data_IF_601614857460
#
_entry.id   IF_601614857460
#
_cell.length_a   1.000
_cell.length_b   1.000
_cell.length_c   1.000
_cell.angle_alpha   90.00
_cell.angle_beta   90.00
_cell.angle_gamma   90.00
#
_symmetry.space_group_name_H-M   'P 1'
#
loop_
_entity.id
_entity.type
_entity.pdbx_description
1 polymer ?
#
# COMPACT_ATOMS: atom_id res chain seq x y z
N UNK A 1 -17.54 52.71 6.19
CA UNK A 1 -18.31 52.27 5.30
C UNK A 1 -18.20 51.00 4.65
N UNK A 2 -18.60 49.99 5.46
CA UNK A 2 -18.51 48.23 5.13
C UNK A 2 -19.41 48.18 4.10
N UNK A 3 -18.72 47.44 2.73
CA UNK A 3 -20.11 47.03 1.61
C UNK A 3 -20.34 45.97 2.46
N UNK A 4 -21.42 45.73 2.93
CA UNK A 4 -21.56 44.65 2.82
C UNK A 4 -22.60 43.57 1.36
N UNK A 5 -21.43 43.42 0.62
CA UNK A 5 -21.89 42.52 -0.72
C UNK A 5 -23.06 41.41 -0.67
N UNK A 6 -23.82 41.96 -0.32
CA UNK A 6 -25.22 40.71 -0.60
C UNK A 6 -24.82 39.74 -1.62
N UNK A 7 -24.13 38.56 -1.00
CA UNK A 7 -23.77 37.35 -1.66
C UNK A 7 -25.31 37.21 -2.46
N UNK A 8 -25.59 36.96 -3.55
CA UNK A 8 -27.23 36.34 -3.82
C UNK A 8 -27.12 34.94 -3.57
N UNK A 9 -28.14 33.91 -2.59
CA UNK A 9 -28.09 33.30 -2.54
C UNK A 9 -28.99 32.54 -3.09
N UNK A 10 -28.55 31.65 -4.12
CA UNK A 10 -29.38 30.75 -5.03
C UNK A 10 -29.94 28.95 -4.41
N UNK A 11 -31.02 28.63 -4.61
CA UNK A 11 -31.13 27.37 -4.48
C UNK A 11 -31.15 26.26 -5.49
N UNK A 12 -30.24 24.98 -5.34
CA UNK A 12 -30.22 23.87 -6.14
C UNK A 12 -30.14 22.45 -5.79
N UNK A 13 -30.45 21.53 -6.40
CA UNK A 13 -30.70 20.05 -6.04
C UNK A 13 -29.15 20.05 -6.11
N UNK A 14 -28.72 18.94 -4.86
CA UNK A 14 -27.59 18.75 -4.85
C UNK A 14 -27.53 17.14 -4.96
N UNK A 15 -26.76 16.85 -5.59
CA UNK A 15 -25.76 15.45 -6.44
C UNK A 15 -24.70 14.68 -5.31
N UNK A 16 -24.36 13.98 -4.64
CA UNK A 16 -23.64 13.50 -3.87
C UNK A 16 -23.32 12.96 -4.80
N UNK A 17 -21.99 12.91 -4.99
CA UNK A 17 -21.00 11.70 -5.85
C UNK A 17 -19.96 10.65 -4.61
N UNK A 18 -19.96 9.96 -5.02
CA UNK A 18 -18.71 9.09 -4.28
C UNK A 18 -17.87 9.17 -5.16
N UNK A 19 -16.31 8.77 -4.41
CA UNK A 19 -15.27 8.97 -4.84
C UNK A 19 -14.53 9.77 -5.94
N UNK A 20 -15.56 10.76 -6.33
CA UNK A 20 -14.57 11.75 -7.07
C UNK A 20 -15.47 12.86 -6.45
N UNK A 21 -14.46 14.24 -7.15
CA UNK A 21 -14.49 15.68 -7.04
C UNK A 21 -14.80 16.42 -8.31
N UNK A 22 -15.75 17.05 -8.36
CA UNK A 22 -15.97 17.61 -9.49
C UNK A 22 -15.28 19.08 -9.54
N UNK A 23 -14.45 19.04 -10.52
CA UNK A 23 -14.03 20.69 -10.41
C UNK A 23 -14.47 21.90 -12.19
N UNK A 24 -14.98 22.81 -11.59
CA UNK A 24 -14.76 23.99 -12.79
C UNK A 24 -14.74 23.71 -14.28
N UNK A 25 -15.53 23.62 -15.07
CA UNK A 25 -15.35 23.54 -16.78
C UNK A 25 -14.57 22.00 -17.03
N UNK A 26 -14.72 20.95 -16.16
CA UNK A 26 -14.62 19.39 -15.84
C UNK A 26 -15.83 18.83 -16.83
N UNK A 27 -15.67 17.82 -17.34
CA UNK A 27 -16.89 17.02 -17.90
C UNK A 27 -16.93 16.00 -17.36
N UNK A 28 -17.29 15.11 -16.80
CA UNK A 28 -17.34 13.67 -16.63
C UNK A 28 -18.73 13.08 -16.77
N UNK A 29 -18.64 11.74 -17.11
CA UNK A 29 -19.86 10.78 -16.88
C UNK A 29 -20.08 10.56 -15.20
N UNK A 30 -21.24 10.77 -14.96
CA UNK A 30 -21.33 10.02 -13.73
C UNK A 30 -22.60 9.07 -13.57
N UNK A 31 -22.31 7.75 -13.16
CA UNK A 31 -23.40 7.02 -12.99
C UNK A 31 -24.16 7.27 -11.89
N UNK A 32 -25.57 7.22 -12.39
CA UNK A 32 -26.99 7.40 -11.47
C UNK A 32 -27.34 6.33 -10.88
N UNK A 33 -27.49 5.65 -9.84
CA UNK A 33 -28.15 4.58 -9.43
C UNK A 33 -29.41 4.47 -7.99
N UNK A 34 -29.03 5.70 -7.43
CA UNK A 34 -29.79 5.95 -6.40
C UNK A 34 -31.04 6.47 -6.70
N UNK A 35 -31.87 5.95 -5.97
CA UNK A 35 -33.17 6.73 -6.40
C UNK A 35 -33.88 8.03 -6.31
N UNK A 36 -33.02 8.44 -5.04
CA UNK A 36 -33.08 9.96 -4.59
C UNK A 36 -32.20 10.78 -5.68
N UNK A 37 -31.13 10.03 -6.65
CA UNK A 37 -30.41 10.71 -7.01
C UNK A 37 -30.91 10.41 -8.69
N UNK A 38 -31.64 9.31 -8.36
CA UNK A 38 -32.39 9.12 -10.11
C UNK A 38 -33.99 10.09 -9.83
N UNK A 39 -34.52 10.64 -8.91
CA UNK A 39 -35.81 11.24 -9.24
C UNK A 39 -34.82 12.70 -9.02
N UNK A 40 -34.13 13.16 -8.89
CA UNK A 40 -33.38 14.57 -8.96
C UNK A 40 -33.29 14.12 -10.26
N UNK A 41 -32.51 13.72 -11.15
CA UNK A 41 -32.45 14.02 -12.71
C UNK A 41 -33.68 14.17 -13.56
N UNK A 42 -34.60 13.40 -13.03
CA UNK A 42 -35.81 13.27 -13.54
C UNK A 42 -36.40 14.59 -13.35
N UNK A 43 -36.04 14.87 -12.33
CA UNK A 43 -37.36 16.41 -11.91
C UNK A 43 -36.48 17.60 -13.03
N UNK A 44 -35.46 17.48 -13.77
CA UNK A 44 -34.64 18.57 -14.47
C UNK A 44 -35.43 18.58 -15.54
N UNK A 45 -35.90 20.02 -15.72
CA UNK A 45 -36.40 20.67 -16.33
C UNK A 45 -35.32 20.72 -17.82
N UNK A 46 -35.94 21.49 -18.98
CA UNK A 46 -34.90 21.89 -20.00
C UNK A 46 -34.48 23.27 -19.13
N UNK A 47 -34.71 24.00 -18.98
CA UNK A 47 -34.73 25.44 -18.63
C UNK A 47 -34.08 25.52 -17.04
N UNK A 48 -34.17 24.18 -16.29
CA UNK A 48 -33.40 23.77 -15.02
C UNK A 48 -32.47 22.79 -14.96
N UNK A 49 -31.16 22.78 -15.73
CA UNK A 49 -30.10 21.92 -16.00
C UNK A 49 -29.36 21.73 -14.83
N UNK A 50 -29.12 22.76 -13.78
CA UNK A 50 -28.35 23.18 -12.80
C UNK A 50 -28.55 22.40 -11.56
N UNK A 51 -27.23 21.75 -11.62
CA UNK A 51 -27.02 20.86 -9.78
C UNK A 51 -25.96 21.59 -9.52
N UNK A 52 -26.20 21.03 -8.26
CA UNK A 52 -25.11 21.12 -7.62
C UNK A 52 -24.20 19.87 -7.02
N UNK A 53 -23.16 19.51 -7.46
CA UNK A 53 -22.20 18.33 -7.35
C UNK A 53 -21.30 18.57 -6.20
N UNK A 54 -21.59 17.55 -5.11
CA UNK A 54 -20.72 17.91 -3.76
C UNK A 54 -20.44 16.56 -3.15
N UNK A 55 -18.65 16.19 -3.29
CA UNK A 55 -18.43 14.46 -2.95
C UNK A 55 -18.49 14.43 -1.55
N UNK A 56 -18.83 13.49 -1.32
CA UNK A 56 -18.81 12.65 0.10
C UNK A 56 -17.56 12.40 0.82
N UNK A 57 -17.48 12.75 1.81
CA UNK A 57 -16.06 12.29 2.83
C UNK A 57 -15.85 11.36 2.79
N UNK A 58 -17.32 10.59 3.18
CA UNK A 58 -16.98 9.01 3.09
C UNK A 58 -17.54 8.26 1.50
N UNK A 59 -16.86 7.65 0.84
CA UNK A 59 -17.38 7.10 -0.23
C UNK A 59 -18.07 5.60 -0.28
N UNK A 60 -17.80 5.12 1.07
CA UNK A 60 -18.51 4.12 1.59
C UNK A 60 -19.88 4.29 2.17
N UNK A 61 -20.60 5.49 2.70
CA UNK A 61 -21.89 5.27 3.07
C UNK A 61 -22.64 5.58 1.93
N UNK A 62 -23.69 4.67 1.57
CA UNK A 62 -24.94 4.27 0.92
C UNK A 62 -25.67 5.76 0.45
N UNK A 63 -26.18 6.34 1.46
CA UNK A 63 -27.10 7.39 2.05
C UNK A 63 -26.45 8.59 2.67
N UNK A 64 -25.61 9.35 2.04
CA UNK A 64 -25.50 10.64 2.69
C UNK A 64 -26.20 11.55 3.25
N UNK A 65 -25.79 11.78 4.29
CA UNK A 65 -26.69 12.76 5.14
C UNK A 65 -25.92 14.15 4.56
N UNK A 66 -26.38 15.30 4.88
CA UNK A 66 -25.48 16.92 4.57
C UNK A 66 -24.43 16.53 5.99
N UNK A 67 -24.17 16.10 6.94
CA UNK A 67 -23.08 16.12 7.99
C UNK A 67 -21.83 15.40 7.27
N UNK A 68 -22.37 14.33 6.06
CA UNK A 68 -21.38 13.53 5.60
C UNK A 68 -20.88 14.35 4.08
N UNK A 69 -21.29 15.35 3.64
CA UNK A 69 -20.82 16.02 2.41
C UNK A 69 -20.17 17.18 2.79
N UNK A 70 -19.12 17.52 1.83
CA UNK A 70 -18.20 18.59 2.31
C UNK A 70 -18.79 19.78 1.98
N UNK A 71 -18.27 20.94 2.98
CA UNK A 71 -18.71 22.46 2.51
C UNK A 71 -18.73 23.25 1.18
N UNK A 72 -17.84 22.48 0.42
CA UNK A 72 -17.68 23.17 -0.73
C UNK A 72 -17.85 21.98 -2.12
N UNK A 73 -19.25 22.15 -2.98
CA UNK A 73 -18.78 21.97 -4.25
C UNK A 73 -19.02 22.45 -5.45
N UNK A 74 -19.20 22.14 -6.64
CA UNK A 74 -19.15 22.54 -7.91
C UNK A 74 -20.90 22.58 -8.66
N UNK A 75 -20.97 24.11 -8.56
CA UNK A 75 -22.03 24.11 -9.51
C UNK A 75 -21.97 23.76 -10.99
N UNK A 76 -23.30 23.13 -11.31
CA UNK A 76 -22.89 21.78 -12.44
C UNK A 76 -24.16 21.96 -13.75
N UNK A 77 -24.10 21.54 -15.04
CA UNK A 77 -24.96 21.57 -15.99
C UNK A 77 -24.85 20.16 -16.12
N UNK A 78 -25.86 19.73 -16.30
CA UNK A 78 -26.43 18.28 -16.72
C UNK A 78 -26.57 18.66 -18.33
N UNK A 79 -25.63 17.61 -18.99
CA UNK A 79 -25.53 18.32 -20.42
C UNK A 79 -26.80 17.26 -21.21
N UNK A 80 -26.44 15.69 -20.87
CA UNK A 80 -27.32 14.98 -21.28
C UNK A 80 -27.23 13.87 -20.23
N UNK A 81 -28.07 12.81 -20.80
CA UNK A 81 -28.50 11.68 -20.08
C UNK A 81 -29.21 10.72 -20.78
N UNK A 82 -28.22 9.22 -20.02
CA UNK A 82 -28.68 8.35 -21.19
C UNK A 82 -29.08 7.44 -20.40
N UNK A 83 -30.43 6.28 -20.56
CA UNK A 83 -30.78 5.59 -19.82
C UNK A 83 -29.97 3.91 -20.18
N UNK A 84 -29.87 3.67 -19.10
CA UNK A 84 -29.16 1.97 -18.88
C UNK A 84 -29.78 1.35 -18.86
N UNK A 85 -28.57 -0.23 -19.31
CA UNK A 85 -29.86 -1.81 -19.61
C UNK A 85 -30.52 -1.99 -18.13
N UNK A 86 -29.88 -1.52 -16.92
CA UNK A 86 -30.21 -1.61 -15.32
C UNK A 86 -31.09 -0.83 -14.64
N UNK A 87 -31.72 -0.52 -15.50
CA UNK A 87 -32.74 0.94 -14.85
C UNK A 87 -32.27 2.01 -14.24
N UNK A 88 -30.75 2.35 -14.20
CA UNK A 88 -29.35 3.20 -13.86
C UNK A 88 -29.51 4.05 -15.25
N UNK A 89 -29.19 5.39 -14.32
CA UNK A 89 -29.21 6.49 -16.08
C UNK A 89 -27.15 6.70 -15.79
N UNK A 90 -26.74 7.34 -17.17
CA UNK A 90 -25.08 8.10 -17.14
C UNK A 90 -25.78 9.42 -17.95
N UNK A 91 -25.29 10.13 -16.53
CA UNK A 91 -25.51 11.43 -16.77
C UNK A 91 -24.01 11.98 -17.27
N UNK A 92 -23.75 12.93 -18.11
CA UNK A 92 -22.91 13.78 -18.89
C UNK A 92 -23.09 15.10 -17.72
N UNK A 93 -22.65 15.59 -16.88
CA UNK A 93 -22.30 16.76 -16.16
C UNK A 93 -20.78 17.88 -16.56
N UNK A 94 -21.13 19.02 -16.69
CA UNK A 94 -20.15 20.01 -16.65
C UNK A 94 -20.01 20.97 -15.49
N UNK A 95 -18.97 21.14 -14.86
CA UNK A 95 -18.57 21.98 -13.49
C UNK A 95 -18.43 23.07 -14.44
N UNK A 96 -19.10 24.32 -13.76
CA UNK A 96 -19.26 25.37 -13.93
C UNK A 96 -18.47 26.37 -13.11
N UNK A 97 -18.90 26.44 -11.44
CA UNK A 97 -18.02 27.48 -10.89
C UNK A 97 -18.30 26.84 -9.46
N UNK A 98 -17.36 27.34 -8.72
CA UNK A 98 -17.42 27.00 -6.95
C UNK A 98 -18.28 27.38 -6.36
N UNK A 99 -19.11 26.73 -5.68
CA UNK A 99 -20.45 27.26 -4.64
C UNK A 99 -19.65 26.49 -3.23
N UNK A 100 -20.31 27.55 -2.03
CA UNK A 100 -20.50 27.02 -0.55
C UNK A 100 -21.43 26.79 -0.47
N UNK A 101 -21.83 25.88 0.34
CA UNK A 101 -23.02 25.30 0.94
C UNK A 101 -23.56 25.70 2.15
N UNK A 102 -24.51 26.71 2.23
CA UNK A 102 -24.87 27.62 3.66
C UNK A 102 -25.65 26.73 4.56
N UNK A 103 -26.72 26.04 3.83
CA UNK A 103 -27.44 25.21 4.50
C UNK A 103 -28.64 24.30 3.60
N UNK A 104 -29.10 23.42 4.18
CA UNK A 104 -29.85 22.80 3.70
C UNK A 104 -31.29 22.68 3.87
N UNK A 105 -32.52 22.84 2.64
CA UNK A 105 -33.75 23.30 2.94
C UNK A 105 -34.49 22.64 2.81
N UNK A 106 -34.33 21.16 2.44
CA UNK A 106 -34.69 20.29 2.17
C UNK A 106 -34.60 19.13 1.31
N UNK A 107 -35.29 18.05 2.26
CA UNK A 107 -34.66 16.27 1.80
C UNK A 107 -35.69 15.60 1.49
N UNK A 108 -36.38 15.78 0.61
CA UNK A 108 -37.52 14.74 -0.02
C UNK A 108 -38.34 15.36 -0.91
N UNK A 109 -37.69 15.18 -2.19
CA UNK A 109 -37.38 13.54 -2.54
C UNK A 109 -35.83 13.55 -2.97
N UNK A 110 -34.93 14.84 -2.79
CA UNK A 110 -33.61 14.61 -2.79
C UNK A 110 -33.07 16.05 -2.24
N UNK A 111 -31.86 16.34 -2.29
CA UNK A 111 -31.41 17.20 -1.27
C UNK A 111 -31.51 18.39 -1.91
N UNK A 112 -32.03 20.01 -1.46
CA UNK A 112 -32.18 21.25 -1.64
C UNK A 112 -31.36 22.20 -1.04
N UNK A 113 -30.20 22.67 -1.70
CA UNK A 113 -29.11 23.71 -0.98
C UNK A 113 -29.31 24.52 -1.36
N UNK A 114 -29.26 25.61 -0.01
CA UNK A 114 -29.06 27.27 -0.41
C UNK A 114 -27.20 27.06 -1.17
N UNK A 115 -27.13 27.37 -1.75
CA UNK A 115 -25.59 28.03 -1.54
C UNK A 115 -24.96 29.48 -2.73
N UNK A 116 -23.61 29.68 -2.08
CA UNK A 116 -23.07 31.30 -2.79
C UNK A 116 -22.13 30.71 -3.68
N UNK A 117 -21.78 31.22 -4.70
CA UNK A 117 -21.03 31.18 -6.00
C UNK A 117 -20.03 32.15 -4.78
N UNK A 118 -18.69 31.43 -4.86
CA UNK A 118 -17.24 31.65 -4.67
C UNK A 118 -16.47 32.07 -5.31
N UNK A 119 -15.68 33.29 -5.77
CA UNK A 119 -14.55 33.76 -6.53
C UNK A 119 -13.55 33.88 -6.47
N UNK A 120 -12.59 33.16 -7.14
CA UNK A 120 -11.30 33.11 -6.79
C UNK A 120 -10.56 34.51 -6.03
N UNK A 121 -9.91 34.26 -5.34
CA UNK A 121 -8.81 35.77 -5.01
C UNK A 121 -7.81 35.76 -5.79
N UNK A 122 -7.29 36.67 -7.04
CA UNK A 122 -6.56 36.24 -8.04
C UNK A 122 -5.44 37.32 -7.82
N UNK A 123 -4.88 37.59 -6.91
CA UNK A 123 -3.51 38.95 -7.22
C UNK A 123 -2.58 38.26 -8.19
N UNK A 124 -2.60 39.28 -9.23
CA UNK A 124 -1.47 38.88 -10.13
C UNK A 124 0.06 39.43 -9.96
N UNK A 125 0.76 38.96 -9.61
CA UNK A 125 2.25 39.11 -9.18
C UNK A 125 3.34 38.33 -9.74
N UNK A 126 4.70 38.79 -10.18
CA UNK A 126 5.40 37.59 -10.81
C UNK A 126 5.81 36.61 -10.24
N UNK A 127 5.69 36.35 -8.92
CA UNK A 127 5.55 34.87 -8.54
C UNK A 127 4.70 34.45 -8.78
N UNK A 128 3.60 34.44 -8.63
CA UNK A 128 2.41 33.34 -9.43
C UNK A 128 2.91 33.33 -11.16
N UNK A 129 3.27 33.87 -12.12
CA UNK A 129 3.63 33.66 -13.26
C UNK A 129 4.89 32.83 -13.00
N UNK A 130 6.05 32.62 -12.09
CA UNK A 130 6.97 31.73 -12.05
C UNK A 130 6.23 30.01 -11.59
N UNK A 131 5.68 30.50 -10.34
CA UNK A 131 4.87 29.23 -10.01
C UNK A 131 3.91 28.81 -11.14
N UNK A 132 3.18 28.77 -12.31
CA UNK A 132 2.39 28.67 -13.12
C UNK A 132 3.19 27.99 -13.99
N UNK A 133 4.06 28.88 -14.64
CA UNK A 133 5.63 27.97 -15.04
C UNK A 133 6.15 26.59 -14.70
N UNK A 134 6.27 26.77 -13.33
CA UNK A 134 6.31 25.25 -12.71
C UNK A 134 5.73 24.74 -12.60
N UNK A 135 4.14 24.81 -12.37
CA UNK A 135 2.84 23.55 -12.57
C UNK A 135 2.70 23.01 -13.96
N UNK A 136 3.09 23.79 -14.55
CA UNK A 136 3.11 23.47 -16.27
C UNK A 136 4.29 22.14 -16.61
N UNK A 137 6.07 22.74 -16.13
CA UNK A 137 7.04 21.74 -16.17
C UNK A 137 6.58 20.49 -15.37
N UNK A 138 5.78 20.58 -14.11
CA UNK A 138 5.53 19.69 -12.94
C UNK A 138 4.45 18.36 -13.74
N UNK A 139 3.65 19.24 -14.40
CA UNK A 139 3.09 18.04 -15.21
C UNK A 139 3.56 17.72 -16.36
N UNK A 140 4.24 18.50 -17.24
CA UNK A 140 4.72 17.81 -18.60
C UNK A 140 5.94 16.64 -17.71
N UNK A 141 6.61 16.68 -16.75
CA UNK A 141 7.42 15.60 -15.93
C UNK A 141 6.30 14.20 -15.77
N UNK A 142 5.14 14.94 -15.13
CA UNK A 142 4.36 13.43 -14.78
C UNK A 142 3.68 12.83 -15.82
N UNK A 143 3.18 13.34 -16.72
CA UNK A 143 2.54 12.92 -18.36
C UNK A 143 3.86 11.98 -19.12
N UNK A 144 5.51 11.91 -18.69
CA UNK A 144 6.76 10.92 -19.06
C UNK A 144 6.76 10.12 -18.01
N UNK A 145 6.18 9.73 -16.98
CA UNK A 145 6.06 8.87 -16.00
C UNK A 145 4.76 8.57 -15.56
N UNK A 146 3.69 8.93 -16.01
CA UNK A 146 2.26 8.01 -15.53
C UNK A 146 1.47 7.65 -16.83
N UNK A 147 1.13 5.92 -16.66
CA UNK A 147 1.21 5.31 -17.96
C UNK A 147 -0.50 5.78 -18.34
N UNK A 148 -1.31 6.41 -17.78
CA UNK A 148 -2.86 6.54 -18.11
C UNK A 148 -2.89 8.13 -18.37
N UNK A 149 -1.41 9.50 -19.02
CA UNK A 149 -1.80 10.63 -19.28
C UNK A 149 -0.86 10.30 -20.82
N UNK A 150 -1.21 11.02 -21.92
CA UNK A 150 -0.53 11.17 -23.05
C UNK A 150 -0.31 12.98 -23.58
N UNK A 151 0.61 12.94 -24.28
CA UNK A 151 0.47 14.21 -24.88
C UNK A 151 -0.29 15.29 -25.40
N UNK A 152 -1.65 14.81 -25.51
CA UNK A 152 -2.74 14.89 -26.19
C UNK A 152 -3.51 16.01 -24.70
N UNK A 153 -3.28 15.17 -23.56
CA UNK A 153 -3.42 16.37 -21.93
C UNK A 153 -2.01 17.59 -22.15
N UNK A 154 -0.95 16.98 -22.08
CA UNK A 154 0.16 18.48 -21.98
C UNK A 154 -0.39 19.63 -23.20
N UNK A 155 -0.66 19.07 -24.47
CA UNK A 155 -1.79 19.98 -24.97
C UNK A 155 -2.79 21.22 -24.86
N UNK A 156 -3.35 20.02 -24.12
CA UNK A 156 -4.81 20.66 -23.47
C UNK A 156 -4.04 22.07 -22.39
N UNK A 157 -3.54 21.44 -21.51
CA UNK A 157 -2.82 22.55 -20.51
C UNK A 157 -1.90 23.38 -20.80
N UNK A 158 -1.47 23.24 -21.58
CA UNK A 158 -0.74 24.65 -22.23
C UNK A 158 -1.46 25.72 -22.82
N UNK A 159 -2.49 25.46 -23.16
CA UNK A 159 -3.27 26.80 -24.15
C UNK A 159 -4.09 27.25 -22.92
N UNK A 160 -4.67 26.79 -21.64
CA UNK A 160 -5.05 27.15 -20.21
C UNK A 160 -4.25 28.35 -20.04
N UNK A 161 -4.31 29.41 -20.09
CA UNK A 161 -3.72 30.91 -19.70
C UNK A 161 -4.11 31.04 -18.42
N UNK A 162 -5.39 30.94 -18.01
CA UNK A 162 -6.01 31.19 -16.53
C UNK A 162 -5.33 30.39 -15.24
N UNK A 163 -4.33 31.03 -14.20
CA UNK A 163 -3.72 30.09 -13.34
C UNK A 163 -4.90 29.13 -12.40
N UNK A 164 -6.11 29.75 -12.18
CA UNK A 164 -6.79 29.13 -11.38
C UNK A 164 -7.49 27.62 -12.42
N UNK A 165 -7.38 27.96 -13.45
CA UNK A 165 -8.21 27.08 -14.37
C UNK A 165 -7.14 26.06 -14.46
N UNK A 166 -5.88 26.49 -14.49
CA UNK A 166 -4.69 25.65 -14.89
C UNK A 166 -4.42 24.76 -13.75
N UNK A 167 -4.97 25.00 -12.24
CA UNK A 167 -4.56 24.10 -11.44
C UNK A 167 -5.59 23.43 -11.41
N UNK A 168 -6.80 23.93 -11.39
CA UNK A 168 -8.04 22.82 -11.42
C UNK A 168 -8.12 21.81 -12.47
N UNK A 169 -7.61 22.24 -13.62
CA UNK A 169 -7.38 21.16 -14.56
C UNK A 169 -6.11 19.99 -14.15
N UNK A 170 -5.05 20.49 -14.00
CA UNK A 170 -4.24 19.62 -13.42
C UNK A 170 -4.38 18.53 -12.46
N UNK A 171 -5.13 18.81 -11.48
CA UNK A 171 -5.76 18.18 -10.25
C UNK A 171 -6.75 17.19 -10.55
N UNK A 172 -7.44 17.66 -11.87
CA UNK A 172 -8.48 16.73 -12.42
C UNK A 172 -8.47 15.77 -12.81
N UNK A 173 -7.29 15.61 -13.58
CA UNK A 173 -6.81 14.61 -14.22
C UNK A 173 -5.83 13.30 -13.54
N UNK A 174 -5.43 13.78 -12.21
CA UNK A 174 -4.86 13.02 -11.06
C UNK A 174 -5.82 12.10 -10.33
N UNK A 175 -4.83 10.63 -10.35
CA UNK A 175 -5.76 9.69 -9.40
C UNK A 175 -5.12 9.91 -8.35
N UNK A 176 -5.40 10.72 -7.65
CA UNK A 176 -5.04 11.39 -6.08
C UNK A 176 -6.15 11.00 -5.07
N UNK A 177 -6.35 11.05 -3.69
CA UNK A 177 -7.28 10.93 -2.87
C UNK A 177 -8.42 12.06 -2.59
N UNK A 178 -9.84 11.51 -2.54
CA UNK A 178 -10.91 12.87 -2.66
C UNK A 178 -10.58 14.23 -1.72
N UNK A 179 -10.17 13.62 -0.50
CA UNK A 179 -9.57 14.69 0.27
C UNK A 179 -8.76 15.53 -0.32
N UNK A 180 -7.89 14.93 -0.98
CA UNK A 180 -6.60 16.06 -1.38
C UNK A 180 -7.16 16.81 -2.69
N UNK A 181 -7.92 16.17 -3.67
CA UNK A 181 -8.72 17.13 -4.53
C UNK A 181 -9.87 17.74 -3.89
N UNK A 182 -10.47 17.71 -2.59
CA UNK A 182 -11.23 18.24 -2.56
C UNK A 182 -10.61 19.83 -1.30
N UNK A 183 -9.02 19.44 -0.72
CA UNK A 183 -8.67 20.85 -0.62
C UNK A 183 -7.89 21.85 -1.48
N UNK A 184 -8.17 21.43 -2.92
CA UNK A 184 -7.70 22.02 -3.94
C UNK A 184 -8.71 22.73 -4.10
N UNK A 185 -10.01 21.71 -4.57
CA UNK A 185 -11.70 22.84 -4.46
C UNK A 185 -11.81 24.50 -3.65
N UNK A 186 -11.23 23.57 -2.12
CA UNK A 186 -11.83 24.51 -1.43
C UNK A 186 -10.65 25.89 -1.15
N UNK A 187 -9.69 25.77 -1.76
CA UNK A 187 -8.16 26.63 -1.96
C UNK A 187 -9.16 27.86 -2.57
N UNK A 188 -9.35 29.00 -2.01
CA UNK A 188 -9.67 30.14 -2.50
C UNK A 188 -8.67 30.96 -3.27
N UNK A 189 -7.33 30.96 -2.77
CA UNK A 189 -6.03 32.03 -2.91
C UNK A 189 -5.71 31.06 -4.02
N UNK A 190 -5.49 32.01 -5.47
CA UNK A 190 -5.49 31.13 -6.61
C UNK A 190 -3.33 30.50 -6.46
N UNK A 191 -2.39 31.16 -6.08
CA UNK A 191 -1.50 31.14 -5.88
C UNK A 191 -1.11 29.77 -4.97
N UNK A 192 -1.87 29.99 -3.71
CA UNK A 192 -1.91 28.55 -2.66
C UNK A 192 -1.69 27.40 -3.28
N UNK A 193 -3.54 28.04 -4.34
CA UNK A 193 -4.13 26.33 -4.64
C UNK A 193 -3.09 25.70 -6.04
N UNK A 194 -2.34 27.20 -6.91
CA UNK A 194 -1.15 26.14 -7.72
C UNK A 194 -0.14 25.83 -6.90
N UNK A 195 0.69 26.28 -5.80
CA UNK A 195 1.18 26.03 -4.93
C UNK A 195 1.01 24.33 -4.63
N UNK A 196 -0.29 23.94 -3.54
CA UNK A 196 -0.42 22.79 -3.40
C UNK A 196 -0.65 22.04 -4.64
N UNK A 197 -1.30 22.43 -5.92
CA UNK A 197 -1.24 21.10 -6.63
C UNK A 197 -0.13 21.08 -7.17
N UNK A 198 0.93 21.92 -7.44
CA UNK A 198 2.74 21.90 -7.66
C UNK A 198 3.15 20.47 -6.57
N UNK A 199 2.86 20.87 -4.69
CA UNK A 199 3.17 19.53 -4.04
C UNK A 199 2.39 18.31 -4.54
N UNK A 200 0.97 18.17 -4.53
CA UNK A 200 0.64 17.19 -4.92
C UNK A 200 0.93 15.93 -6.52
N UNK A 201 1.38 16.91 -7.18
CA UNK A 201 1.73 16.57 -8.83
C UNK A 201 3.62 15.87 -8.66
N UNK A 202 4.14 16.45 -7.44
CA UNK A 202 5.56 16.30 -7.18
C UNK A 202 5.74 14.87 -6.54
N UNK A 203 4.62 14.58 -5.45
CA UNK A 203 4.44 13.47 -4.93
C UNK A 203 3.94 12.15 -5.01
N UNK A 204 3.22 12.70 -6.35
CA UNK A 204 2.36 11.49 -7.84
C UNK A 204 3.80 10.52 -8.34
N UNK A 205 4.34 11.77 -8.88
CA UNK A 205 5.71 11.78 -9.72
C UNK A 205 6.47 10.53 -8.68
N UNK A 206 6.75 10.87 -7.49
CA UNK A 206 7.72 10.11 -6.55
C UNK A 206 7.26 8.63 -6.77
N UNK A 207 5.98 8.81 -6.06
CA UNK A 207 5.44 7.46 -6.01
C UNK A 207 5.33 6.45 -6.83
N UNK A 208 5.11 7.12 -8.39
CA UNK A 208 5.42 6.22 -9.40
C UNK A 208 6.48 5.43 -9.81
N UNK A 209 7.87 6.78 -9.96
CA UNK A 209 8.92 6.30 -9.80
C UNK A 209 9.26 5.36 -9.04
N UNK A 210 8.89 5.35 -7.60
CA UNK A 210 9.41 4.30 -6.78
C UNK A 210 8.61 2.79 -7.13
N UNK A 211 7.20 3.03 -7.49
CA UNK A 211 6.60 1.58 -7.54
C UNK A 211 7.28 1.17 -9.02
N UNK A 212 7.96 1.50 -10.06
CA UNK A 212 8.82 1.04 -11.18
C UNK A 212 10.07 0.83 -10.81
N UNK A 213 10.38 1.50 -9.72
CA UNK A 213 12.18 1.03 -9.40
C UNK A 213 11.52 -0.34 -8.26
N UNK A 214 10.71 -1.07 -7.76
CA UNK A 214 10.31 -1.96 -7.03
C UNK A 214 10.08 -2.47 -7.73
N UNK A 215 9.33 -2.44 -9.25
CA UNK A 215 9.13 -3.03 -10.12
C UNK A 215 10.22 -4.12 -10.97
N UNK A 216 10.94 -3.06 -11.52
CA UNK A 216 12.12 -3.70 -11.91
C UNK A 216 13.71 -4.28 -10.92
N UNK A 217 13.64 -4.08 -9.67
CA UNK A 217 13.89 -4.80 -8.57
C UNK A 217 13.48 -6.42 -8.68
N UNK A 218 12.00 -6.59 -8.10
CA UNK A 218 11.41 -7.82 -9.12
C UNK A 218 11.84 -8.52 -9.73
N UNK A 219 11.34 -7.97 -11.03
CA UNK A 219 12.39 -8.21 -12.04
C UNK A 219 13.36 -8.94 -12.65
N UNK A 220 14.23 -8.13 -12.10
CA UNK A 220 15.58 -8.53 -12.07
C UNK A 220 15.88 -9.52 -11.49
N UNK A 221 15.45 -9.51 -10.31
CA UNK A 221 15.11 -10.75 -9.20
C UNK A 221 14.83 -12.54 -9.72
N UNK A 222 13.52 -12.49 -10.81
CA UNK A 222 13.30 -12.98 -11.31
C UNK A 222 13.81 -13.67 -12.41
N UNK A 223 14.22 -12.93 -13.36
CA UNK A 223 15.73 -13.17 -14.20
C UNK A 223 16.41 -14.07 -13.93
N UNK A 224 17.03 -13.30 -12.72
CA UNK A 224 18.46 -13.80 -12.12
C UNK A 224 18.32 -15.54 -11.65
N UNK A 225 17.01 -15.55 -10.70
CA UNK A 225 16.34 -16.92 -10.71
C UNK A 225 16.35 -17.99 -11.46
N UNK A 226 15.33 -17.37 -13.25
CA UNK A 226 15.56 -18.42 -14.25
C UNK A 226 16.57 -18.67 -15.17
N UNK A 227 17.57 -17.24 -14.88
CA UNK A 227 18.95 -17.93 -15.27
C UNK A 227 19.68 -18.87 -14.80
N UNK A 228 19.31 -18.68 -13.53
CA UNK A 228 20.56 -19.63 -12.44
C UNK A 228 19.52 -21.52 -13.17
N UNK A 229 18.20 -20.84 -12.73
CA UNK A 229 16.79 -22.34 -13.27
C UNK A 229 18.11 -23.37 -14.44
N UNK A 230 18.22 -22.12 -15.52
CA UNK A 230 18.37 -22.38 -16.65
C UNK A 230 19.81 -23.05 -16.63
N UNK A 231 20.79 -23.11 -15.99
CA UNK A 231 22.21 -22.73 -15.97
C UNK A 231 21.95 -24.33 -14.67
N UNK A 232 21.50 -24.58 -13.62
CA UNK A 232 21.37 -25.76 -13.41
C UNK A 232 20.92 -26.85 -14.51
N UNK A 233 19.83 -26.69 -15.28
CA UNK A 233 19.37 -27.77 -16.23
C UNK A 233 20.54 -27.98 -16.88
N UNK A 234 21.18 -26.61 -17.28
CA UNK A 234 22.18 -26.82 -18.36
C UNK A 234 23.51 -28.38 -17.50
N UNK A 235 23.69 -27.77 -16.35
CA UNK A 235 24.64 -28.62 -15.75
C UNK A 235 24.30 -29.94 -15.75
N UNK A 236 22.97 -29.84 -15.07
CA UNK A 236 22.74 -31.81 -15.30
C UNK A 236 22.68 -31.99 -16.51
N UNK A 237 22.35 -31.94 -17.75
CA UNK A 237 22.69 -31.80 -19.00
C UNK A 237 24.11 -32.39 -19.70
N UNK A 238 24.94 -31.24 -18.45
CA UNK A 238 26.46 -31.73 -18.80
C UNK A 238 26.94 -33.06 -18.45
N UNK A 239 26.65 -33.33 -16.98
CA UNK A 239 26.64 -34.43 -16.19
C UNK A 239 26.11 -35.65 -16.81
N UNK A 240 24.82 -35.65 -17.26
CA UNK A 240 24.45 -36.96 -18.03
C UNK A 240 25.42 -37.20 -18.86
N UNK A 241 25.21 -36.57 -19.86
CA UNK A 241 26.65 -36.43 -20.88
C UNK A 241 27.86 -37.08 -20.61
N UNK A 242 28.59 -36.56 -19.52
CA UNK A 242 29.79 -37.21 -18.87
C UNK A 242 29.40 -38.83 -18.13
N UNK A 243 27.92 -39.46 -18.34
CA UNK A 243 27.98 -40.72 -17.98
C UNK A 243 27.98 -40.92 -16.78
N UNK A 244 27.49 -39.64 -15.81
CA UNK A 244 26.99 -39.68 -14.23
C UNK A 244 25.58 -40.19 -14.82
N UNK A 245 25.08 -41.57 -13.70
CA UNK A 245 23.70 -41.56 -13.75
C UNK A 245 22.96 -40.69 -12.93
N UNK A 246 21.50 -40.19 -13.29
CA UNK A 246 21.07 -38.99 -13.21
C UNK A 246 20.59 -39.05 -11.27
N UNK A 247 19.93 -40.06 -11.05
CA UNK A 247 19.97 -40.43 -9.62
C UNK A 247 21.42 -40.04 -8.53
N UNK A 248 22.70 -40.34 -8.89
CA UNK A 248 23.69 -40.56 -7.90
C UNK A 248 24.30 -38.51 -8.19
N UNK A 249 23.61 -38.15 -8.91
CA UNK A 249 24.02 -36.92 -9.26
C UNK A 249 23.63 -36.11 -8.01
N UNK A 250 22.16 -36.40 -7.92
CA UNK A 250 21.14 -35.64 -7.23
C UNK A 250 21.46 -35.80 -5.89
N UNK A 251 22.18 -36.91 -5.46
CA UNK A 251 22.30 -37.66 -4.05
C UNK A 251 23.56 -37.02 -3.74
N UNK A 252 24.57 -36.94 -4.93
CA UNK A 252 25.77 -36.05 -4.12
C UNK A 252 25.00 -34.43 -3.96
N UNK A 253 24.96 -33.53 -4.74
CA UNK A 253 24.15 -32.32 -4.49
C UNK A 253 23.50 -31.84 -3.20
N UNK A 254 23.08 -33.22 -2.83
CA UNK A 254 22.44 -33.41 -1.74
C UNK A 254 23.12 -33.39 -0.42
N UNK A 255 23.51 -34.03 -0.29
CA UNK A 255 24.83 -34.69 -0.01
C UNK A 255 25.86 -33.18 0.39
N UNK A 256 26.39 -32.52 -0.32
CA UNK A 256 26.81 -31.41 -0.02
C UNK A 256 26.09 -30.26 0.68
N UNK A 257 25.10 -30.03 -0.14
CA UNK A 257 24.11 -28.86 1.08
C UNK A 257 24.23 -29.09 2.15
N UNK A 258 23.78 -30.48 2.57
CA UNK A 258 23.50 -30.81 4.08
C UNK A 258 25.00 -30.48 4.98
N UNK A 259 26.02 -30.67 4.61
CA UNK A 259 27.15 -30.47 4.91
C UNK A 259 27.88 -28.82 4.82
N UNK A 260 27.18 -28.44 3.68
CA UNK A 260 27.25 -27.13 3.86
C UNK A 260 26.78 -25.96 4.70
N UNK A 261 25.34 -26.80 4.94
CA UNK A 261 24.02 -25.99 6.08
C UNK A 261 25.05 -26.16 7.33
N UNK A 262 26.20 -26.54 7.92
CA UNK A 262 26.63 -26.85 9.04
C UNK A 262 25.37 -26.78 10.21
N UNK A 263 24.70 -27.95 10.40
CA UNK A 263 23.56 -28.39 11.00
C UNK A 263 24.18 -28.52 12.44
N UNK A 264 23.23 -28.76 13.57
CA UNK A 264 23.42 -29.16 15.10
C UNK A 264 23.76 -30.77 14.46
N UNK A 265 24.55 -31.55 15.13
CA UNK A 265 24.60 -32.97 15.25
C UNK A 265 23.59 -34.42 15.19
N UNK A 266 22.51 -33.58 15.57
CA UNK A 266 21.39 -34.27 15.92
C UNK A 266 20.00 -34.18 14.54
N UNK A 267 20.90 -33.05 13.87
CA UNK A 267 19.89 -32.57 12.55
C UNK A 267 20.78 -33.33 11.31
N UNK A 268 21.73 -33.24 11.37
CA UNK A 268 22.74 -33.83 10.59
C UNK A 268 22.85 -35.11 10.19
N UNK A 269 22.38 -36.34 11.59
CA UNK A 269 22.35 -37.04 11.62
C UNK A 269 20.99 -37.58 10.95
N UNK A 270 19.88 -37.04 11.50
CA UNK A 270 18.94 -37.39 10.84
C UNK A 270 18.44 -37.27 8.94
N UNK A 271 18.84 -35.64 9.00
CA UNK A 271 19.51 -35.48 7.61
C UNK A 271 20.03 -36.57 6.75
N UNK A 272 21.16 -36.97 6.82
CA UNK A 272 22.18 -37.74 6.70
C UNK A 272 21.27 -39.35 6.35
N UNK A 273 20.51 -39.67 7.39
CA UNK A 273 19.96 -40.78 7.46
C UNK A 273 18.79 -41.11 6.76
N UNK A 274 17.91 -39.72 6.44
CA UNK A 274 16.92 -39.96 5.11
C UNK A 274 17.83 -39.79 3.67
N UNK A 275 18.89 -39.61 3.37
CA UNK A 275 19.73 -39.24 2.41
C UNK A 275 19.75 -40.49 1.71
N UNK A 276 20.23 -41.18 3.00
CA UNK A 276 20.31 -42.65 2.38
C UNK A 276 19.38 -43.69 2.06
N UNK A 277 18.26 -43.22 3.02
CA UNK A 277 16.83 -43.47 2.42
C UNK A 277 16.47 -43.09 1.25
N UNK A 278 16.84 -42.08 0.53
CA UNK A 278 16.22 -41.42 -0.74
C UNK A 278 17.19 -42.69 -1.40
N UNK A 279 18.34 -42.85 -1.59
CA UNK A 279 19.10 -43.53 -2.59
C UNK A 279 18.33 -44.49 -2.68
N UNK A 280 17.52 -45.58 -1.89
CA UNK A 280 16.99 -46.65 -1.60
C UNK A 280 15.77 -46.88 -2.78
N UNK A 281 14.82 -45.45 -2.72
CA UNK A 281 13.47 -45.30 -3.21
C UNK A 281 13.98 -44.92 -4.35
N UNK A 282 12.71 -46.05 -5.41
CA UNK A 282 12.48 -45.45 -6.80
C UNK A 282 12.35 -43.97 -7.08
N UNK A 283 12.88 -43.78 -8.22
CA UNK A 283 12.87 -42.06 -8.43
C UNK A 283 10.79 -42.14 -8.47
N UNK A 284 10.43 -42.66 -9.46
CA UNK A 284 9.19 -42.43 -10.06
C UNK A 284 8.42 -42.70 -8.80
N UNK A 285 8.37 -42.89 -7.11
CA UNK A 285 7.69 -43.07 -6.10
C UNK A 285 7.63 -42.03 -5.60
N UNK A 286 6.19 -41.90 -5.08
CA UNK A 286 5.68 -40.71 -4.62
C UNK A 286 6.59 -40.08 -2.89
N UNK A 287 7.00 -41.52 -2.38
CA UNK A 287 7.69 -40.91 -1.32
C UNK A 287 9.23 -40.35 -1.70
N UNK A 288 9.47 -40.49 -2.97
CA UNK A 288 11.13 -39.94 -3.46
C UNK A 288 10.64 -38.30 -3.06
N UNK A 289 9.83 -38.13 -3.80
CA UNK A 289 9.54 -36.68 -3.84
C UNK A 289 9.37 -36.07 -2.35
N UNK A 290 8.26 -36.65 -1.44
CA UNK A 290 8.19 -36.00 0.03
C UNK A 290 9.70 -36.31 0.71
N UNK A 291 10.39 -37.58 0.41
CA UNK A 291 11.53 -37.49 1.17
C UNK A 291 12.44 -36.24 0.86
N UNK A 292 12.68 -36.32 -0.81
CA UNK A 292 13.97 -34.91 -0.83
C UNK A 292 13.26 -34.03 -0.40
N UNK A 293 11.65 -33.63 -0.45
CA UNK A 293 11.53 -32.68 0.32
C UNK A 293 12.38 -32.20 1.06
N UNK A 294 11.66 -32.99 2.14
CA UNK A 294 12.25 -32.96 3.89
C UNK A 294 13.71 -32.25 3.78
N UNK A 295 14.60 -33.10 3.14
CA UNK A 295 16.12 -33.09 3.31
C UNK A 295 16.31 -31.58 2.55
N UNK A 296 15.26 -31.64 1.37
CA UNK A 296 15.93 -29.99 0.96
C UNK A 296 15.19 -28.90 1.90
N UNK A 297 14.29 -28.94 2.52
CA UNK A 297 13.86 -27.81 3.74
C UNK A 297 15.19 -28.10 4.54
N UNK A 298 15.49 -29.16 5.20
CA UNK A 298 16.64 -29.56 6.51
C UNK A 298 17.46 -27.86 5.84
N UNK A 299 17.84 -28.73 4.21
CA UNK A 299 19.49 -28.35 3.94
C UNK A 299 19.19 -26.31 3.78
N UNK A 300 18.36 -26.19 3.39
CA UNK A 300 18.30 -24.75 2.90
C UNK A 300 17.67 -24.40 4.32
N UNK A 301 17.72 -24.00 5.25
CA UNK A 301 17.64 -23.61 6.79
C UNK A 301 18.75 -22.98 7.21
N UNK A 302 18.96 -21.48 7.55
CA UNK A 302 19.90 -21.01 7.63
C UNK A 302 20.74 -21.26 9.35
N UNK A 303 20.85 -22.64 9.59
CA UNK A 303 21.18 -23.44 10.88
C UNK A 303 22.92 -22.65 11.16
N UNK A 304 23.85 -22.41 10.68
CA UNK A 304 25.21 -21.33 11.06
C UNK A 304 24.96 -20.27 10.57
N UNK A 305 24.34 -19.28 9.62
CA UNK A 305 24.30 -18.12 9.21
C UNK A 305 23.28 -17.22 9.94
N UNK A 306 24.04 -16.81 11.00
CA UNK A 306 23.69 -15.14 11.79
C UNK A 306 24.52 -13.73 10.84
N UNK A 307 23.24 -12.94 10.90
CA UNK A 307 23.29 -11.22 10.81
C UNK A 307 24.09 -11.08 12.12
N UNK A 308 25.66 -10.00 11.86
CA UNK A 308 26.39 -9.29 13.05
C UNK A 308 25.34 -8.32 13.56
N UNK A 309 24.93 -8.98 14.82
CA UNK A 309 23.91 -7.98 15.55
C UNK A 309 24.90 -7.65 16.40
N UNK A 310 25.24 -6.07 16.58
CA UNK A 310 25.92 -4.78 16.97
C UNK A 310 25.02 -4.17 17.79
N UNK A 311 24.43 -4.26 18.72
CA UNK A 311 22.98 -3.61 19.66
C UNK A 311 23.82 -2.30 19.98
N UNK A 312 23.68 -0.73 19.39
CA UNK A 312 24.20 0.10 19.62
C UNK A 312 22.80 1.10 20.59
N UNK A 313 23.00 1.12 21.68
CA UNK A 313 21.58 1.98 22.02
C UNK A 313 21.48 3.40 21.34
N UNK A 314 23.01 3.99 21.63
CA UNK A 314 23.18 5.72 20.80
C UNK A 314 22.49 5.63 19.58
N UNK A 315 23.08 4.31 18.89
CA UNK A 315 22.77 4.36 17.22
C UNK A 315 21.12 4.05 16.93
N UNK A 316 20.95 3.60 18.17
CA UNK A 316 19.03 2.58 18.04
C UNK A 316 17.89 3.97 18.03
N UNK A 317 18.49 5.22 19.26
CA UNK A 317 18.18 6.13 19.34
C UNK A 317 18.14 7.17 18.47
N UNK A 318 19.17 7.40 17.30
CA UNK A 318 19.35 8.36 16.14
C UNK A 318 17.82 7.66 15.34
N UNK A 319 18.40 6.20 14.79
CA UNK A 319 17.49 5.44 13.73
C UNK A 319 15.48 5.58 14.17
N UNK A 320 15.53 5.20 15.78
CA UNK A 320 14.27 5.35 16.12
C UNK A 320 13.41 6.74 16.07
N UNK A 321 14.48 8.19 16.08
CA UNK A 321 14.14 9.61 15.61
C UNK A 321 13.92 9.76 14.63
N UNK A 322 14.96 9.19 13.57
CA UNK A 322 15.28 9.71 12.08
C UNK A 322 13.51 8.51 11.83
N UNK A 323 13.30 7.67 11.84
CA UNK A 323 12.12 6.88 11.78
C UNK A 323 10.81 7.52 12.19
N UNK A 324 10.53 7.67 13.11
CA UNK A 324 9.37 7.91 14.27
C UNK A 324 9.19 9.51 14.69
N UNK A 325 8.87 10.37 14.53
CA UNK A 325 8.37 11.49 15.50
C UNK A 325 7.28 11.37 16.50
N UNK A 326 8.22 11.83 17.32
CA UNK A 326 7.90 11.81 18.72
C UNK A 326 7.89 9.86 19.74
N UNK A 327 6.32 9.90 20.16
CA UNK A 327 6.84 8.69 20.91
C UNK A 327 7.75 8.47 22.03
N UNK A 328 8.24 9.45 22.51
CA UNK A 328 9.31 9.41 23.63
C UNK A 328 9.28 8.22 24.77
N UNK A 329 8.36 8.31 25.07
CA UNK A 329 8.41 7.25 26.42
C UNK A 329 8.28 5.92 25.61
N UNK A 330 7.80 4.88 24.65
CA UNK A 330 7.59 3.96 23.75
C UNK A 330 9.34 3.97 23.16
N UNK A 331 9.75 5.45 22.80
CA UNK A 331 11.31 4.89 22.06
C UNK A 331 12.20 4.85 23.29
N UNK A 332 12.23 5.32 24.78
CA UNK A 332 12.73 4.63 26.05
C UNK A 332 12.75 3.53 26.14
N UNK A 333 11.56 3.35 26.16
CA UNK A 333 11.21 1.65 26.77
C UNK A 333 11.58 0.38 25.33
N UNK A 334 11.89 1.27 24.27
CA UNK A 334 12.97 0.04 23.63
C UNK A 334 14.29 0.18 23.67
N UNK A 335 14.82 1.49 24.06
CA UNK A 335 16.40 1.67 24.16
C UNK A 335 16.61 0.88 25.50
N UNK A 336 15.74 0.84 26.49
CA UNK A 336 15.92 0.07 27.78
C UNK A 336 16.03 -1.16 27.31
N UNK A 337 15.21 -1.92 26.83
CA UNK A 337 14.84 -3.50 26.64
C UNK A 337 15.94 -3.75 25.34
N UNK A 338 16.62 -2.94 24.95
CA UNK A 338 18.02 -3.22 24.04
C UNK A 338 19.16 -2.86 24.72
N UNK A 339 19.18 -2.32 25.78
CA UNK A 339 20.56 -2.02 26.72
C UNK A 339 20.60 -3.68 27.62
N UNK A 340 19.37 -3.78 28.33
CA UNK A 340 19.38 -5.00 28.74
C UNK A 340 20.02 -6.11 28.13
N UNK A 341 19.45 -6.01 26.88
CA UNK A 341 19.71 -7.29 25.57
C UNK A 341 21.29 -7.01 25.77
N UNK A 342 21.81 -5.82 25.13
CA UNK A 342 23.15 -6.05 25.31
C UNK A 342 24.54 -6.08 26.19
N UNK A 343 23.56 -5.86 27.24
CA UNK A 343 24.73 -6.30 29.06
C UNK A 343 24.60 -7.89 28.99
N UNK A 344 23.32 -8.12 28.60
CA UNK A 344 23.31 -9.82 28.32
C UNK A 344 23.88 -10.71 27.66
N UNK A 345 23.95 -9.91 26.35
CA UNK A 345 24.95 -10.43 25.53
C UNK A 345 26.44 -10.24 25.98
N UNK A 346 26.44 -9.37 26.31
CA UNK A 346 28.09 -8.90 26.94
C UNK A 346 28.75 -10.29 27.74
N UNK A 347 27.28 -10.41 28.78
CA UNK A 347 27.91 -11.40 29.65
C UNK A 347 27.97 -12.70 29.55
N UNK A 348 26.80 -13.05 28.53
CA UNK A 348 27.25 -14.17 28.10
C UNK A 348 26.62 -14.46 26.39
N UNK A 349 27.98 -14.37 25.66
CA UNK A 349 27.87 -13.97 24.23
C UNK A 349 27.26 -15.09 23.72
N UNK A 350 27.14 -16.24 23.62
CA UNK A 350 26.82 -17.71 23.21
C UNK A 350 25.38 -18.16 24.01
N UNK A 351 24.99 -17.06 25.57
CA UNK A 351 23.65 -17.66 26.26
C UNK A 351 22.32 -17.00 25.02
N UNK A 352 21.36 -17.98 25.06
CA UNK A 352 20.11 -17.40 24.63
C UNK A 352 19.52 -16.07 25.59
N UNK A 353 19.33 -14.93 24.99
CA UNK A 353 18.85 -14.26 25.44
C UNK A 353 17.08 -14.10 26.15
N UNK A 354 17.02 -15.13 27.65
CA UNK A 354 15.50 -15.22 28.18
C UNK A 354 15.36 -13.51 28.69
N UNK A 355 14.44 -13.24 28.04
CA UNK A 355 13.49 -11.64 28.23
C UNK A 355 12.41 -11.67 27.64
N UNK A 356 11.55 -11.08 28.52
CA UNK A 356 10.19 -10.94 28.13
C UNK A 356 10.00 -10.23 26.55
N UNK A 357 9.00 -10.52 25.94
CA UNK A 357 9.08 -10.34 24.24
C UNK A 357 8.27 -9.07 24.52
N UNK A 358 8.58 -8.05 23.80
CA UNK A 358 8.20 -6.95 23.66
C UNK A 358 6.60 -7.08 23.02
N UNK A 359 5.59 -6.45 23.60
CA UNK A 359 4.20 -6.10 23.45
C UNK A 359 4.03 -4.64 22.71
N UNK A 360 3.45 -4.47 21.80
CA UNK A 360 3.29 -2.97 21.16
C UNK A 360 1.28 -2.81 21.74
N UNK A 361 0.71 -2.44 21.91
CA UNK A 361 -0.59 -1.91 21.70
C UNK A 361 -1.21 -0.79 21.49
N UNK A 362 -1.70 -0.95 20.81
CA UNK A 362 -2.33 0.30 20.30
C UNK A 362 -3.22 0.27 19.29
N UNK A 363 -4.22 1.41 19.18
CA UNK A 363 -4.91 1.21 17.71
C UNK A 363 -4.33 1.05 16.77
N UNK A 364 -4.95 0.57 15.65
CA UNK A 364 -4.44 0.78 14.21
C UNK A 364 -3.86 2.22 13.60
N UNK A 365 -3.09 1.88 12.96
CA UNK A 365 -2.43 3.01 11.96
C UNK A 365 -1.20 3.81 12.63
N UNK A 366 -1.26 3.01 14.20
CA UNK A 366 0.18 4.25 14.96
C UNK A 366 1.85 3.41 14.75
N UNK A 367 1.82 2.87 13.91
CA UNK A 367 3.17 2.69 13.26
C UNK A 367 3.87 1.65 14.40
N UNK A 368 3.06 0.83 14.75
CA UNK A 368 3.51 -0.28 15.42
C UNK A 368 4.80 -0.97 14.67
N UNK A 369 4.17 -1.76 13.46
CA UNK A 369 4.49 -2.57 12.31
C UNK A 369 5.88 -1.55 12.14
N UNK A 370 6.28 -0.71 11.58
CA UNK A 370 7.37 0.36 11.26
C UNK A 370 8.25 0.29 12.74
N UNK A 371 8.04 0.40 13.87
CA UNK A 371 8.59 0.55 15.12
C UNK A 371 9.49 -0.88 14.94
N UNK A 372 8.90 -2.00 14.66
CA UNK A 372 8.96 -3.55 14.93
C UNK A 372 10.60 -3.49 13.52
N UNK A 373 10.67 -2.66 12.25
CA UNK A 373 11.56 -2.78 11.50
C UNK A 373 12.64 -1.75 11.64
N UNK A 374 12.19 -0.87 12.55
CA UNK A 374 13.45 -0.02 12.76
C UNK A 374 14.16 -0.40 14.28
N UNK A 375 13.63 -1.71 15.10
CA UNK A 375 14.46 -1.85 16.02
C UNK A 375 15.20 -3.08 14.95
N UNK A 376 15.08 -3.78 14.03
CA UNK A 376 15.24 -4.78 13.02
C UNK A 376 16.75 -4.16 12.61
N UNK A 377 16.84 -2.94 11.79
CA UNK A 377 17.45 -2.48 11.33
C UNK A 377 18.79 -1.53 12.23
N UNK A 378 18.08 -1.13 13.29
CA UNK A 378 19.36 -0.62 14.76
C UNK A 378 19.83 -1.98 14.93
N UNK A 379 19.14 -2.97 14.50
CA UNK A 379 20.45 -3.85 15.30
C UNK A 379 21.14 -5.00 14.04
N UNK A 380 20.81 -4.38 12.97
CA UNK A 380 21.20 -4.74 11.57
C UNK A 380 21.04 -6.17 11.52
N UNK A 381 19.76 -6.90 12.27
CA UNK A 381 19.28 -8.08 11.89
C UNK A 381 18.14 -8.08 10.92
N UNK A 382 17.78 -9.22 9.84
CA UNK A 382 16.85 -9.60 9.10
C UNK A 382 15.28 -9.03 9.91
N UNK A 383 14.42 -8.33 9.12
CA UNK A 383 13.07 -8.22 9.64
C UNK A 383 11.98 -9.16 9.13
N UNK A 384 11.51 -10.45 9.87
CA UNK A 384 10.18 -10.42 9.13
C UNK A 384 9.06 -10.57 10.29
N UNK A 385 8.14 -10.01 9.40
CA UNK A 385 6.68 -9.72 9.50
C UNK A 385 5.78 -11.16 9.38
N UNK A 386 5.19 -11.55 10.45
CA UNK A 386 4.26 -12.97 10.23
C UNK A 386 2.50 -12.22 10.88
N UNK A 387 1.81 -11.93 9.93
CA UNK A 387 0.33 -12.01 10.60
C UNK A 387 -0.06 -12.93 11.18
N UNK A 388 -0.90 -12.54 12.10
CA UNK A 388 -1.54 -13.99 12.82
C UNK A 388 -2.81 -13.50 13.15
N UNK A 389 -3.46 -12.12 12.37
CA UNK A 389 -4.43 -12.03 12.10
C UNK A 389 -5.27 -13.46 11.06
N UNK A 390 -6.15 -13.72 11.29
CA UNK A 390 -7.32 -15.16 11.35
C UNK A 390 -6.42 -16.57 11.11
N UNK A 391 -5.27 -16.61 11.41
CA UNK A 391 -4.99 -18.14 11.94
C UNK A 391 -6.17 -18.66 12.75
N UNK A 392 -6.39 -19.44 12.38
CA UNK A 392 -7.25 -20.78 13.37
C UNK A 392 -6.79 -22.18 13.69
N UNK A 393 -5.35 -22.73 13.03
CA UNK A 393 -5.02 -24.11 13.42
C UNK A 393 -3.57 -23.37 13.94
N UNK A 394 -2.90 -24.51 14.72
CA UNK A 394 -1.67 -24.78 15.25
C UNK A 394 -0.77 -25.26 14.01
N UNK A 395 -1.59 -25.76 13.11
CA UNK A 395 -1.05 -26.35 12.05
C UNK A 395 -0.44 -25.21 10.91
N UNK A 396 -0.78 -23.56 11.15
CA UNK A 396 -0.14 -23.06 10.35
C UNK A 396 1.00 -22.59 11.10
N UNK A 397 1.18 -22.55 12.46
CA UNK A 397 2.09 -22.24 12.94
C UNK A 397 3.15 -23.24 13.09
N UNK A 398 2.94 -23.99 13.70
CA UNK A 398 4.43 -25.17 13.09
C UNK A 398 4.44 -26.11 12.44
N UNK A 399 3.18 -26.02 11.02
CA UNK A 399 3.49 -27.08 10.09
C UNK A 399 2.78 -28.38 10.49
N UNK A 400 2.31 -29.37 9.28
CA UNK A 400 1.52 -30.19 9.15
C UNK A 400 3.10 -31.89 9.39
N UNK A 401 2.83 -32.89 9.90
CA UNK A 401 3.30 -34.10 9.70
C UNK A 401 3.96 -34.17 8.25
N UNK A 402 4.89 -34.42 7.83
CA UNK A 402 5.36 -34.78 6.63
C UNK A 402 4.81 -36.42 6.16
N UNK A 403 4.07 -36.81 6.53
CA UNK A 403 3.69 -37.80 5.91
C UNK A 403 2.21 -37.82 5.55
N UNK A 404 1.56 -36.34 5.52
CA UNK A 404 0.36 -35.80 4.61
C UNK A 404 1.15 -35.38 3.30
N UNK A 405 0.33 -35.82 2.17
CA UNK A 405 0.61 -35.36 1.17
C UNK A 405 0.58 -33.86 0.93
N UNK A 406 1.49 -33.13 0.16
CA UNK A 406 1.79 -31.72 0.58
C UNK A 406 2.16 -30.97 1.52
N UNK A 407 2.50 -31.60 2.79
CA UNK A 407 2.51 -30.78 4.04
C UNK A 407 3.61 -30.19 4.12
N UNK A 408 3.42 -29.33 4.77
CA UNK A 408 4.50 -28.12 4.64
C UNK A 408 4.78 -27.79 6.19
N UNK A 409 6.19 -27.39 6.12
CA UNK A 409 6.76 -26.74 7.66
C UNK A 409 5.89 -25.62 7.40
N UNK A 410 5.62 -25.19 9.21
CA UNK A 410 4.89 -23.72 9.44
C UNK A 410 5.29 -22.29 9.52
N UNK A 411 4.70 -21.67 9.12
CA UNK A 411 4.53 -19.98 8.78
C UNK A 411 6.27 -19.68 9.57
N UNK A 412 6.54 -20.05 10.64
CA UNK A 412 7.79 -19.60 11.76
C UNK A 412 9.01 -20.11 10.63
N UNK A 413 9.15 -21.66 10.48
CA UNK A 413 10.28 -22.21 9.24
C UNK A 413 10.54 -21.84 8.13
N UNK A 414 9.20 -21.57 7.47
CA UNK A 414 9.03 -21.17 6.32
C UNK A 414 9.69 -19.58 6.23
N UNK A 415 9.50 -18.75 7.10
CA UNK A 415 9.83 -17.17 7.30
C UNK A 415 10.85 -17.22 7.90
N UNK A 416 12.22 -18.53 8.71
CA UNK A 416 13.14 -18.09 8.70
C UNK A 416 13.91 -18.75 7.23
N UNK A 417 13.71 -19.43 7.02
CA UNK A 417 13.47 -19.46 5.45
C UNK A 417 14.32 -18.57 4.69
N UNK A 418 13.36 -17.93 4.24
CA UNK A 418 13.11 -16.81 3.82
C UNK A 418 13.94 -15.38 4.36
N UNK A 419 14.36 -15.63 5.27
CA UNK A 419 14.91 -14.57 6.38
C UNK A 419 16.63 -14.97 6.00
N UNK A 420 16.74 -16.05 5.42
CA UNK A 420 18.12 -16.75 4.96
C UNK A 420 19.56 -16.23 6.38
N UNK A 421 19.06 -15.90 7.46
CA UNK A 421 19.23 -16.22 8.82
C UNK A 421 19.15 -16.73 10.14
N UNK A 422 20.16 -17.08 10.92
CA UNK A 422 18.73 -17.99 12.21
C UNK A 422 18.74 -16.86 13.03
N UNK A 423 18.80 -15.77 13.16
CA UNK A 423 18.82 -14.64 14.64
C UNK A 423 18.34 -13.56 13.58
N UNK A 424 16.71 -13.86 12.93
CA UNK A 424 16.06 -12.44 12.55
C UNK A 424 15.29 -11.65 13.73
N UNK A 425 14.43 -10.47 13.25
CA UNK A 425 13.69 -10.21 14.23
C UNK A 425 12.47 -10.83 13.72
N UNK A 426 11.56 -11.34 14.58
CA UNK A 426 10.15 -11.56 14.26
C UNK A 426 9.43 -10.84 14.97
N UNK A 427 8.51 -10.04 14.07
CA UNK A 427 7.47 -9.62 14.18
C UNK A 427 6.07 -10.30 14.39
N UNK A 428 5.31 -10.54 15.73
CA UNK A 428 3.82 -11.53 15.53
C UNK A 428 3.02 -10.38 15.57
N UNK A 429 2.50 -10.20 14.08
CA UNK A 429 1.15 -8.75 13.70
C UNK A 429 0.17 -9.21 14.40
N UNK A 430 -1.20 -8.66 14.83
CA UNK A 430 -2.35 -8.87 14.92
C UNK A 430 -2.63 -9.93 16.08
N UNK A 431 -1.94 -10.31 17.18
CA UNK A 431 -1.66 -11.39 18.17
C UNK A 431 -3.31 -10.97 18.86
N UNK A 432 -3.86 -9.64 18.98
CA UNK A 432 -5.16 -10.07 19.42
C UNK A 432 -6.38 -10.78 18.33
N UNK A 433 -5.95 -10.92 17.19
CA UNK A 433 -6.54 -11.65 16.34
C UNK A 433 -6.86 -13.20 16.23
N UNK A 434 -5.89 -13.11 17.28
CA UNK A 434 -6.25 -15.15 17.05
C UNK A 434 -7.31 -16.00 17.79
N UNK A 435 -7.52 -17.02 17.29
CA UNK A 435 -8.27 -17.56 17.99
C UNK A 435 -10.12 -17.43 18.22
N UNK A 436 -10.63 -16.59 17.42
CA UNK A 436 -11.75 -16.53 17.84
C UNK A 436 -13.15 -17.33 17.02
N UNK A 437 -12.40 -19.15 17.23
CA UNK A 437 -13.05 -20.10 17.21
C UNK A 437 -12.57 -21.00 18.17
N UNK A 438 -13.33 -22.12 18.45
CA UNK A 438 -13.47 -22.78 19.93
C UNK A 438 -12.56 -24.30 19.34
N UNK A 439 -11.65 -24.32 18.89
CA UNK A 439 -10.74 -25.52 18.49
C UNK A 439 -9.09 -25.40 18.26
N UNK A 440 -8.95 -25.48 19.81
CA UNK A 440 -7.67 -25.26 20.79
C UNK A 440 -7.21 -24.47 21.24
N UNK A 441 -5.61 -24.83 22.29
CA UNK A 441 -5.29 -23.49 22.91
C UNK A 441 -4.26 -23.13 21.60
N UNK A 442 -4.39 -22.63 20.60
CA UNK A 442 -3.89 -22.39 19.08
C UNK A 442 -1.79 -21.73 19.58
#
# INVERSE_FOLDING_TARGET
>A
MVEEIKLKTEEYPVMPLRNTVLFPQQVIPIYVGREKSLKLINDLTPQGKHIVVVAQEDGSIEDPRPEDLYSYGTLAVVLKVFDMPDNSKSAIVQGVERVKMLDYVDNDPYYMAKVTRVKDKEETDIELDALVKNLRNTFSELIQVAPNLTEEHSGMLSNIQKPSRLADRAISLLTVSNSEKQDILEELDVKARVEKSIAVLSREIQRIKLGEEIQSEVHDEISKTQREYYLREQMKAIKKELGEDEGTVELNELEDKIKEAKMSDEAEKVALKELDRLSRIPTQSPEYSVARTYIEWLADLPWSKSSDDRVNVKKANKILDADHYGLEKVKERILEYLAVRSLKQKKDPDGAVRGPILCFAGPPGVGKTSLGQSIARSMGREFIRISLGGVRDEAEIRGHRRTYIGALPGRIIQSLKKAGTNNPVFMLDEIDKLGMDFRGDP
#
